data_IF_042065843784
#
_entry.id   IF_042065843784
#
_cell.length_a   1.000
_cell.length_b   1.000
_cell.length_c   1.000
_cell.angle_alpha   90.00
_cell.angle_beta   90.00
_cell.angle_gamma   90.00
#
_symmetry.space_group_name_H-M   'P 1'
#
loop_
_entity.id
_entity.type
_entity.pdbx_description
1 polymer ?
#
# COMPACT_ATOMS: atom_id res chain seq x y z
N UNK A 1 6.20 6.14 3.38
CA UNK A 1 4.97 6.91 3.13
C UNK A 1 3.46 6.49 4.08
N UNK A 2 3.58 5.64 4.63
CA UNK A 2 2.39 4.81 5.44
C UNK A 2 2.34 6.19 6.73
N UNK A 3 3.38 6.63 7.34
CA UNK A 3 3.07 7.43 8.16
C UNK A 3 2.15 8.75 7.77
N UNK A 4 2.84 9.35 6.76
CA UNK A 4 2.91 10.69 6.23
C UNK A 4 0.97 10.65 5.66
N UNK A 5 0.48 9.37 5.12
CA UNK A 5 -0.90 9.06 4.76
C UNK A 5 -1.66 9.13 5.27
N UNK A 6 -1.46 8.35 6.87
CA UNK A 6 -2.14 7.94 8.31
C UNK A 6 -2.37 9.51 8.85
N UNK A 7 -1.29 10.68 8.40
CA UNK A 7 -1.72 11.78 8.87
C UNK A 7 -2.85 12.71 8.01
N UNK A 8 -2.32 12.58 6.69
CA UNK A 8 -3.40 13.21 5.71
C UNK A 8 -4.85 12.09 6.09
N UNK A 9 -4.42 11.34 6.02
CA UNK A 9 -6.38 10.40 6.15
C UNK A 9 -7.25 10.96 7.58
N UNK A 10 -6.29 11.73 8.48
CA UNK A 10 -6.89 12.55 9.83
C UNK A 10 -7.25 13.80 9.51
N UNK A 11 -6.24 14.65 8.49
CA UNK A 11 -6.10 15.70 8.38
C UNK A 11 -7.47 15.75 7.53
N UNK A 12 -8.15 15.39 6.43
CA UNK A 12 -8.88 14.92 5.43
C UNK A 12 -10.28 14.04 5.78
N UNK A 13 -9.98 13.76 6.84
CA UNK A 13 -11.03 12.88 7.18
C UNK A 13 -12.58 13.20 6.73
N UNK A 14 -12.81 14.22 6.51
CA UNK A 14 -14.25 14.64 6.35
C UNK A 14 -14.53 14.41 4.52
N UNK A 15 -13.67 14.92 4.08
CA UNK A 15 -13.42 14.41 2.19
C UNK A 15 -13.29 13.14 1.91
N UNK A 16 -12.51 12.27 2.99
CA UNK A 16 -12.87 10.95 2.99
C UNK A 16 -14.09 10.21 2.53
N UNK A 17 -14.78 10.42 3.74
CA UNK A 17 -16.30 10.52 4.15
C UNK A 17 -16.99 11.03 2.83
N UNK A 18 -17.37 12.60 3.06
CA UNK A 18 -18.49 12.69 2.11
C UNK A 18 -17.79 12.16 0.00
N UNK A 19 -16.71 12.04 0.01
CA UNK A 19 -16.26 11.24 -1.35
C UNK A 19 -16.23 9.49 -1.39
N UNK A 20 -16.91 9.18 -0.35
CA UNK A 20 -17.13 7.78 -0.18
C UNK A 20 -15.67 7.05 -0.36
N UNK A 21 -14.33 7.37 0.31
CA UNK A 21 -13.11 6.85 -0.26
C UNK A 21 -12.63 6.20 1.14
N UNK A 22 -13.48 5.96 2.79
CA UNK A 22 -13.06 4.98 3.59
C UNK A 22 -13.06 3.90 3.06
N UNK A 23 -13.46 2.81 2.21
CA UNK A 23 -12.66 1.93 1.66
C UNK A 23 -11.63 1.66 0.94
N UNK A 24 -11.55 2.56 -0.48
CA UNK A 24 -10.37 2.19 -0.81
C UNK A 24 -9.36 3.11 -0.52
N UNK A 25 -9.37 3.81 0.61
CA UNK A 25 -8.37 4.48 1.27
C UNK A 25 -7.55 3.41 2.45
N UNK A 26 -8.64 2.78 2.82
CA UNK A 26 -8.12 1.64 4.29
C UNK A 26 -7.51 0.81 3.20
N UNK A 27 -7.66 0.12 2.70
CA UNK A 27 -7.43 -0.76 1.48
C UNK A 27 -5.88 -0.51 1.21
N UNK A 28 -5.34 0.93 1.15
CA UNK A 28 -4.47 1.54 0.48
C UNK A 28 -3.45 1.41 1.42
N UNK A 29 -4.06 2.32 2.91
CA UNK A 29 -3.57 1.81 3.56
C UNK A 29 -2.86 0.53 4.48
N UNK A 30 -3.58 -0.34 4.01
CA UNK A 30 -2.99 -1.94 4.58
C UNK A 30 -1.85 -1.92 3.42
N UNK A 31 -2.03 -1.83 1.95
CA UNK A 31 -1.18 -2.35 1.55
C UNK A 31 0.18 -1.76 1.80
N UNK A 32 0.35 -0.59 1.71
CA UNK A 32 1.62 -0.19 2.41
C UNK A 32 2.19 -0.20 3.80
N UNK A 33 1.16 -0.69 4.76
CA UNK A 33 1.29 -1.64 5.82
C UNK A 33 1.75 -2.73 5.69
N UNK A 34 1.64 -3.69 4.83
CA UNK A 34 2.20 -4.97 4.77
C UNK A 34 3.47 -4.52 4.18
N UNK A 35 3.97 -3.26 3.03
CA UNK A 35 4.96 -3.27 2.62
C UNK A 35 6.53 -2.97 3.56
N UNK A 36 5.51 -1.89 5.05
CA UNK A 36 6.69 -1.39 5.74
C UNK A 36 7.04 -2.42 6.60
N UNK A 37 5.97 -3.11 7.02
CA UNK A 37 6.26 -4.24 8.14
C UNK A 37 6.92 -5.94 7.10
N UNK A 38 7.25 -5.78 6.61
CA UNK A 38 8.15 -7.11 5.57
C UNK A 38 9.14 -7.41 6.66
N UNK A 39 9.26 -8.04 7.50
CA UNK A 39 10.03 -8.41 8.34
C UNK A 39 10.65 -9.99 8.73
N UNK A 40 11.25 -10.12 7.67
CA UNK A 40 11.50 -11.49 7.78
C UNK A 40 13.02 -11.59 8.26
N UNK A 41 12.87 -13.02 8.97
CA UNK A 41 14.78 -13.22 9.65
C UNK A 41 15.66 -13.32 8.99
N UNK A 42 15.56 -13.51 7.47
CA UNK A 42 16.22 -13.19 6.71
C UNK A 42 15.83 -12.64 5.79
N UNK A 43 16.38 -12.06 4.92
CA UNK A 43 16.16 -11.23 3.71
C UNK A 43 16.64 -12.02 2.73
N UNK A 44 15.38 -12.55 1.72
CA UNK A 44 15.99 -13.42 0.60
C UNK A 44 15.93 -12.73 -0.83
N UNK A 45 16.41 -12.56 -1.70
CA UNK A 45 16.11 -12.23 -3.10
C UNK A 45 16.24 -13.32 -3.76
N UNK A 46 15.70 -14.40 -4.06
CA UNK A 46 15.19 -15.94 -4.83
C UNK A 46 15.07 -15.69 -6.05
N UNK A 47 15.27 -16.38 -6.81
CA UNK A 47 14.57 -15.89 -8.22
C UNK A 47 13.13 -15.77 -8.63
N UNK A 48 12.70 -15.00 -8.69
CA UNK A 48 11.17 -14.69 -9.51
C UNK A 48 10.39 -15.90 -9.68
N UNK A 49 10.93 -16.79 -10.63
CA UNK A 49 10.65 -18.52 -10.57
C UNK A 49 11.28 -19.45 -9.57
N UNK A 50 11.54 -19.15 -8.91
CA UNK A 50 12.08 -20.01 -7.07
C UNK A 50 11.22 -21.16 -6.54
N UNK A 51 11.51 -22.09 -6.90
CA UNK A 51 10.24 -23.18 -6.48
C UNK A 51 10.48 -22.98 -4.43
N UNK A 52 11.99 -23.09 -4.12
CA UNK A 52 12.01 -23.04 -2.66
C UNK A 52 12.60 -21.80 -2.15
N UNK A 53 12.89 -20.50 -2.65
CA UNK A 53 14.11 -19.78 -2.16
C UNK A 53 12.49 -18.85 -2.35
N UNK A 54 12.63 -17.58 -1.08
CA UNK A 54 11.11 -16.58 -1.24
C UNK A 54 12.27 -15.36 -1.56
N UNK A 55 11.50 -14.62 -1.90
CA UNK A 55 11.60 -13.23 -2.99
C UNK A 55 10.61 -12.35 -1.75
N UNK A 56 11.44 -11.84 -1.31
CA UNK A 56 10.67 -10.73 -0.24
C UNK A 56 10.84 -9.67 -0.90
N UNK A 57 11.83 -8.88 -1.64
CA UNK A 57 12.00 -8.23 -2.75
C UNK A 57 10.52 -8.20 -3.71
N UNK A 58 10.58 -8.84 -4.29
CA UNK A 58 9.75 -8.85 -5.09
C UNK A 58 8.05 -8.95 -4.26
N UNK A 59 7.58 -9.13 -2.95
CA UNK A 59 6.62 -8.94 -2.70
C UNK A 59 6.44 -7.76 -2.55
N UNK A 60 7.87 -6.85 -1.49
CA UNK A 60 7.51 -6.05 -0.87
C UNK A 60 7.22 -4.77 -2.51
N UNK A 61 7.94 -4.86 -3.59
CA UNK A 61 7.66 -4.41 -4.92
C UNK A 61 6.23 -4.70 -4.95
N UNK A 62 5.74 -5.69 -5.29
CA UNK A 62 3.96 -5.97 -5.26
C UNK A 62 3.45 -5.24 -4.44
N UNK A 63 3.22 -5.08 -2.79
CA UNK A 63 2.78 -4.19 -2.32
C UNK A 63 2.82 -2.88 -2.54
N UNK A 64 4.14 -2.45 -3.00
CA UNK A 64 4.35 -1.05 -2.77
C UNK A 64 3.34 -0.74 -4.23
N UNK A 65 3.54 -1.18 -5.63
CA UNK A 65 2.98 -1.09 -6.86
C UNK A 65 1.47 -1.52 -6.44
N UNK A 66 0.37 -2.18 -5.75
CA UNK A 66 -0.92 -1.87 -5.32
C UNK A 66 -1.53 -0.75 -4.87
N UNK A 67 -0.64 -0.43 -3.58
CA UNK A 67 -0.90 0.96 -2.64
C UNK A 67 -0.44 2.09 -3.70
N UNK A 68 0.26 1.60 -4.62
CA UNK A 68 0.49 2.95 -6.17
C UNK A 68 -0.42 2.90 -6.55
N UNK A 69 -1.29 2.11 -7.10
CA UNK A 69 -2.75 1.83 -7.96
C UNK A 69 -3.55 2.29 -7.07
N UNK A 70 -3.66 2.21 -5.62
CA UNK A 70 -5.14 2.43 -4.75
C UNK A 70 -5.09 3.87 -4.77
N UNK A 71 -3.65 4.59 -4.34
CA UNK A 71 -3.60 6.12 -4.65
C UNK A 71 -4.43 6.75 -5.48
N UNK A 72 -3.28 5.97 -6.90
CA UNK A 72 -4.19 6.92 -8.25
C UNK A 72 -5.45 6.32 -8.53
N UNK A 73 -6.21 6.05 -8.19
CA UNK A 73 -7.35 5.34 -8.30
C UNK A 73 -8.14 6.46 -7.26
N UNK A 74 -7.82 6.49 -5.74
CA UNK A 74 -8.22 7.41 -4.85
C UNK A 74 -8.28 9.14 -5.77
N UNK A 75 -7.38 9.18 -6.00
CA UNK A 75 -6.57 10.63 -6.85
C UNK A 75 -7.95 11.17 -7.83
N UNK A 76 -8.04 9.73 -8.68
CA UNK A 76 -8.99 9.90 -9.96
C UNK A 76 -10.88 10.05 -9.45
N UNK A 77 -10.74 9.80 -8.33
CA UNK A 77 -12.52 10.21 -7.80
C UNK A 77 -12.08 11.10 -7.48
N UNK A 78 -11.47 11.64 -6.33
CA UNK A 78 -11.01 13.26 -5.61
C UNK A 78 -10.94 14.23 -7.15
N UNK A 79 -10.38 13.77 -8.31
CA UNK A 79 -10.48 14.90 -9.48
C UNK A 79 -11.78 15.49 -10.22
N UNK A 80 -12.80 14.12 -9.84
CA UNK A 80 -14.63 13.91 -10.61
C UNK A 80 -15.10 14.55 -9.51
#
# INVERSE_FOLDING_TARGET
>A
YYMVLQGLGQDFEPVIKERNLQKPWNEMMESFRKAALLDPWVVMNGAPDAQFQPNHLAMQGFYLLRARTQLREISNILLK
#
